data_IF_191759570702
#
_entry.id   IF_191759570702
#
_cell.length_a   1.000
_cell.length_b   1.000
_cell.length_c   1.000
_cell.angle_alpha   90.00
_cell.angle_beta   90.00
_cell.angle_gamma   90.00
#
_symmetry.space_group_name_H-M   'P 1'
#
loop_
_entity.id
_entity.type
_entity.pdbx_description
1 polymer ?
#
# COMPACT_ATOMS: atom_id res chain seq x y z
N UNK A 1 8.31 2.25 12.85
CA UNK A 1 7.66 1.61 11.75
C UNK A 1 8.22 2.75 10.37
N UNK A 2 8.29 1.55 9.68
CA UNK A 2 9.56 1.96 8.18
C UNK A 2 7.61 2.32 7.30
N UNK A 3 7.81 3.40 6.64
CA UNK A 3 7.08 4.24 5.30
C UNK A 3 7.06 2.52 4.17
N UNK A 4 5.76 3.09 3.23
CA UNK A 4 6.66 2.09 2.11
C UNK A 4 7.49 3.16 0.74
N UNK A 5 7.79 2.17 0.27
CA UNK A 5 8.72 2.79 -0.75
C UNK A 5 8.11 3.63 -1.57
N UNK A 6 8.88 4.84 -1.88
CA UNK A 6 8.40 5.58 -2.72
C UNK A 6 7.73 5.23 -4.56
N UNK A 7 8.49 4.05 -4.79
CA UNK A 7 8.36 3.22 -5.81
C UNK A 7 8.69 1.75 -5.60
N UNK A 8 7.15 1.33 -5.84
CA UNK A 8 7.01 -0.24 -5.88
C UNK A 8 6.97 -0.82 -7.62
N UNK A 9 7.55 -1.91 -7.26
CA UNK A 9 7.28 -2.52 -8.86
C UNK A 9 6.55 -3.81 -8.10
N UNK A 10 5.30 -3.71 -9.02
CA UNK A 10 4.61 -5.01 -8.91
C UNK A 10 4.71 -5.82 -9.11
N UNK A 11 3.64 -6.92 -8.29
CA UNK A 11 3.86 -8.20 -8.15
C UNK A 11 2.53 -8.99 -8.82
N UNK A 12 2.64 -10.60 -8.83
CA UNK A 12 1.45 -10.90 -9.36
C UNK A 12 0.81 -10.84 -10.49
N UNK A 13 -0.76 -10.47 -10.11
CA UNK A 13 -1.53 -10.02 -11.08
C UNK A 13 -1.10 -8.44 -11.61
N UNK A 14 -0.49 -7.75 -11.08
CA UNK A 14 -0.38 -6.41 -11.77
C UNK A 14 1.31 -6.65 -11.79
N UNK A 15 2.22 -7.57 -12.32
CA UNK A 15 3.51 -7.45 -12.63
C UNK A 15 4.00 -6.66 -13.57
N UNK A 16 4.86 -6.00 -14.05
CA UNK A 16 5.11 -5.35 -14.99
C UNK A 16 4.56 -3.62 -14.59
N UNK A 17 3.97 -3.23 -13.76
CA UNK A 17 3.55 -2.22 -13.40
C UNK A 17 3.82 -1.44 -12.13
N UNK A 18 4.68 -0.35 -12.71
CA UNK A 18 5.52 0.74 -11.80
C UNK A 18 4.59 1.46 -10.54
N UNK A 19 4.79 1.37 -9.67
CA UNK A 19 3.51 2.24 -8.57
C UNK A 19 4.64 3.29 -8.40
N UNK A 20 4.25 4.80 -8.34
CA UNK A 20 4.97 6.13 -8.04
C UNK A 20 4.08 6.67 -7.12
N UNK A 21 4.96 6.94 -5.67
CA UNK A 21 4.00 7.25 -4.71
C UNK A 21 3.89 8.91 -5.28
N UNK A 22 2.66 9.37 -5.16
CA UNK A 22 2.37 10.42 -5.70
C UNK A 22 2.06 11.52 -3.82
N UNK A 23 0.94 11.10 -3.35
CA UNK A 23 0.66 11.07 -1.94
C UNK A 23 0.26 10.20 -1.08
N UNK A 24 1.00 10.32 0.49
CA UNK A 24 0.90 9.90 1.76
C UNK A 24 0.14 10.40 2.66
N UNK A 25 -0.33 9.97 4.12
CA UNK A 25 -0.16 10.58 5.52
C UNK A 25 -0.74 9.26 6.06
N UNK A 26 -0.08 8.96 7.34
CA UNK A 26 -0.32 8.22 8.26
C UNK A 26 -0.68 6.79 7.50
N UNK A 27 -1.17 6.27 7.44
CA UNK A 27 -1.40 4.83 6.79
C UNK A 27 -2.01 4.76 5.31
N UNK A 28 -2.57 5.97 4.98
CA UNK A 28 -3.07 6.19 3.48
C UNK A 28 -2.24 6.48 3.22
N UNK A 29 -1.84 5.97 1.12
CA UNK A 29 -1.00 6.12 0.27
C UNK A 29 -2.18 6.44 -1.15
N UNK A 30 -1.51 7.34 -1.86
CA UNK A 30 -1.61 7.93 -3.63
C UNK A 30 -0.27 6.70 -4.26
N UNK A 31 -0.69 6.47 -5.11
CA UNK A 31 0.43 6.19 -6.09
C UNK A 31 -0.12 6.34 -7.42
N UNK A 32 0.42 6.71 -8.30
CA UNK A 32 0.36 6.56 -9.37
C UNK A 32 1.14 5.66 -10.63
N UNK A 33 0.47 4.29 -10.98
CA UNK A 33 0.65 3.05 -12.15
C UNK A 33 1.16 3.43 -13.09
N UNK A 34 1.82 3.11 -13.68
CA UNK A 34 2.79 3.35 -15.08
C UNK A 34 1.65 2.77 -16.11
N UNK A 35 0.73 2.52 -15.59
CA UNK A 35 -0.47 1.95 -17.16
C UNK A 35 -1.18 3.02 -17.09
N UNK A 36 -1.22 4.52 -16.46
CA UNK A 36 -1.75 5.94 -16.34
C UNK A 36 -3.13 5.28 -15.25
N UNK A 37 -3.22 4.82 -14.33
CA UNK A 37 -4.12 4.92 -13.82
C UNK A 37 -3.71 4.96 -12.07
N UNK A 38 -4.95 5.55 -10.95
CA UNK A 38 -3.85 5.70 -9.81
C UNK A 38 -4.67 4.94 -8.35
N UNK A 39 -3.93 4.76 -7.71
CA UNK A 39 -4.18 3.88 -6.62
C UNK A 39 -4.37 4.28 -5.10
N UNK A 40 -4.86 4.14 -4.45
CA UNK A 40 -5.28 4.74 -3.16
C UNK A 40 -5.79 3.55 -2.47
N UNK A 41 -4.95 3.69 -1.02
CA UNK A 41 -4.85 2.68 -0.37
C UNK A 41 -4.78 3.13 1.13
N UNK A 42 -5.35 1.99 2.27
CA UNK A 42 -4.87 2.21 3.53
C UNK A 42 -3.64 0.81 3.51
N UNK A 43 -2.58 1.39 3.89
CA UNK A 43 -1.55 -0.17 4.17
C UNK A 43 -1.95 -0.53 5.49
N UNK A 44 -1.12 -1.81 5.25
CA UNK A 44 -1.51 -2.78 6.50
C UNK A 44 -0.43 -2.69 7.47
N UNK A 45 -0.42 -2.40 8.40
CA UNK A 45 0.80 -2.08 9.81
C UNK A 45 1.19 -3.47 9.78
N UNK A 46 2.47 -4.10 9.65
CA UNK A 46 3.53 -5.72 10.48
C UNK A 46 4.10 -5.39 11.40
N UNK A 47 2.99 -5.99 12.24
CA UNK A 47 3.80 -5.47 13.77
C UNK A 47 5.53 -6.15 13.51
N UNK A 48 6.60 -5.69 14.13
CA UNK A 48 7.79 -6.31 13.90
C UNK A 48 7.56 -7.39 15.55
N UNK A 49 9.16 -8.28 15.62
CA UNK A 49 9.13 -8.83 16.60
C UNK A 49 9.39 -10.21 15.68
N UNK A 50 9.85 -11.37 16.69
CA UNK A 50 10.79 -12.95 16.54
C UNK A 50 8.89 -14.16 16.52
N UNK A 51 9.13 -14.09 15.01
CA UNK A 51 8.17 -15.49 15.11
C UNK A 51 8.88 -16.61 14.71
N UNK A 52 8.51 -17.67 14.96
CA UNK A 52 8.40 -18.80 14.69
C UNK A 52 7.86 -19.45 13.34
N UNK A 53 8.23 -19.52 12.75
CA UNK A 53 7.67 -20.25 11.55
C UNK A 53 8.82 -21.75 10.98
N UNK A 54 7.74 -22.84 11.01
CA UNK A 54 8.49 -24.30 10.46
C UNK A 54 9.36 -24.19 11.45
N UNK A 55 9.86 -23.77 12.61
CA UNK A 55 10.34 -23.99 13.48
C UNK A 55 11.95 -23.05 13.76
N UNK A 56 11.80 -22.31 12.96
CA UNK A 56 13.01 -21.53 12.67
C UNK A 56 12.24 -19.93 13.37
N UNK A 57 13.55 -19.21 13.53
CA UNK A 57 13.09 -18.01 14.11
C UNK A 57 13.34 -16.90 12.91
N UNK A 58 12.28 -16.31 12.84
CA UNK A 58 12.53 -15.03 12.34
C UNK A 58 11.98 -13.93 12.31
N UNK A 59 13.30 -12.64 12.61
CA UNK A 59 12.88 -11.60 12.92
C UNK A 59 11.78 -10.58 12.07
N UNK A 60 10.80 -9.93 12.39
CA UNK A 60 10.20 -9.28 11.21
C UNK A 60 10.67 -7.58 11.54
N UNK A 61 10.79 -6.93 10.78
CA UNK A 61 10.80 -5.78 11.47
C UNK A 61 9.28 -4.69 11.15
N UNK A 62 8.94 -4.10 11.70
CA UNK A 62 7.90 -3.11 11.90
C UNK A 62 7.86 -2.03 10.57
N UNK A 63 7.03 -2.32 9.94
CA UNK A 63 6.51 -1.34 8.64
C UNK A 63 4.90 -1.25 7.88
N UNK A 64 5.02 -0.75 7.26
CA UNK A 64 3.50 -0.69 6.07
C UNK A 64 3.94 -1.63 4.80
N UNK A 65 3.04 -2.61 4.65
CA UNK A 65 3.06 -3.39 3.92
C UNK A 65 1.70 -2.61 2.82
N UNK A 66 2.03 -3.00 1.52
CA UNK A 66 0.66 -2.81 0.22
C UNK A 66 -0.20 -4.38 1.09
N UNK A 67 -1.67 -3.51 0.70
CA UNK A 67 -2.44 -4.72 1.34
C UNK A 67 -2.47 -6.01 0.15
N UNK A 68 -2.81 -7.14 0.27
CA UNK A 68 -2.79 -7.90 -0.41
C UNK A 68 -3.83 -8.77 -0.28
N UNK A 69 -5.18 -8.88 -0.91
CA UNK A 69 -6.29 -9.90 -0.67
C UNK A 69 -7.17 -9.12 -1.11
N UNK A 70 -8.35 -10.16 -0.46
CA UNK A 70 -9.88 -9.60 -1.70
C UNK A 70 -10.33 -8.31 -0.53
N UNK A 71 -9.75 -7.91 0.80
CA UNK A 71 -10.60 -7.03 1.69
C UNK A 71 -9.80 -5.96 1.58
N UNK A 72 -8.99 -5.36 0.56
CA UNK A 72 -8.21 -3.95 0.59
C UNK A 72 -9.22 -3.05 0.50
N UNK A 73 -8.96 -2.12 1.03
CA UNK A 73 -9.65 -1.18 1.29
C UNK A 73 -9.20 0.40 0.57
N UNK A 74 -9.40 0.71 -0.43
CA UNK A 74 -9.08 1.42 -1.61
C UNK A 74 -10.03 1.76 -2.84
N UNK A 75 -9.07 2.63 -3.84
CA UNK A 75 -9.73 2.30 -5.30
C UNK A 75 -8.36 2.18 -6.29
N UNK A 76 -8.96 1.16 -7.33
CA UNK A 76 -8.08 2.10 -8.39
C UNK A 76 -8.83 2.86 -9.92
N UNK A 77 -8.45 3.93 -10.22
CA UNK A 77 -8.99 5.14 -10.90
C UNK A 77 -8.00 5.35 -12.00
N UNK A 78 -8.34 5.91 -13.05
CA UNK A 78 -7.72 6.52 -13.72
C UNK A 78 -7.99 8.04 -13.77
N UNK A 79 -9.13 8.84 -12.77
CA UNK A 79 -9.57 9.99 -12.32
C UNK A 79 -8.75 10.13 -11.10
N UNK A 80 -7.70 11.85 -11.52
CA UNK A 80 -6.71 11.72 -10.31
C UNK A 80 -7.30 12.36 -9.41
N UNK A 81 -8.50 13.22 -9.73
CA UNK A 81 -9.33 13.59 -8.46
C UNK A 81 -10.15 12.88 -7.78
N UNK A 82 -10.51 11.54 -8.42
CA UNK A 82 -11.34 10.57 -7.39
C UNK A 82 -10.89 9.93 -6.59
N UNK A 83 -9.41 9.82 -7.18
CA UNK A 83 -8.45 9.09 -6.60
C UNK A 83 -7.81 9.97 -5.25
N UNK A 84 -8.06 11.04 -5.31
CA UNK A 84 -7.49 11.89 -4.23
C UNK A 84 -8.79 12.65 -3.67
N UNK A 85 -9.79 12.58 -3.86
CA UNK A 85 -11.33 12.26 -2.94
C UNK A 85 -11.20 10.95 -1.85
N UNK A 86 -11.00 9.54 -2.87
CA UNK A 86 -10.57 8.99 -1.89
C UNK A 86 -10.07 8.54 -1.05
N UNK A 87 -8.62 9.64 -1.10
CA UNK A 87 -7.65 9.33 -0.27
C UNK A 87 -8.23 10.37 1.09
N UNK A 88 -8.70 11.70 0.85
CA UNK A 88 -9.49 11.97 1.96
C UNK A 88 -10.47 11.41 2.91
N UNK A 89 -10.99 10.96 2.18
CA UNK A 89 -12.48 9.87 2.81
C UNK A 89 -11.50 8.82 3.94
N UNK A 90 -10.49 7.97 3.20
CA UNK A 90 -9.76 7.11 4.08
C UNK A 90 -9.19 7.81 5.08
N UNK A 91 -8.83 8.96 5.01
CA UNK A 91 -7.78 9.60 6.00
C UNK A 91 -9.14 10.19 7.11
N UNK A 92 -9.98 10.53 6.53
CA UNK A 92 -11.24 11.05 7.88
C UNK A 92 -11.85 10.16 8.88
N UNK A 93 -11.35 8.90 8.21
CA UNK A 93 -12.26 7.54 8.59
C UNK A 93 -11.14 6.86 9.90
N UNK A 94 -9.53 7.24 9.41
CA UNK A 94 -8.75 7.15 10.61
C UNK A 94 -9.22 6.90 12.39
#
# INVERSE_FOLDING_TARGET
MKELDKIIKGKGEVKGITFTQVKHSGKVYLYKRSDGYFETFTAIEQRGGIRKIKGVEIAFEEKHIYPSGESWVGICTKNYDRALERFNELLSAQ
#
